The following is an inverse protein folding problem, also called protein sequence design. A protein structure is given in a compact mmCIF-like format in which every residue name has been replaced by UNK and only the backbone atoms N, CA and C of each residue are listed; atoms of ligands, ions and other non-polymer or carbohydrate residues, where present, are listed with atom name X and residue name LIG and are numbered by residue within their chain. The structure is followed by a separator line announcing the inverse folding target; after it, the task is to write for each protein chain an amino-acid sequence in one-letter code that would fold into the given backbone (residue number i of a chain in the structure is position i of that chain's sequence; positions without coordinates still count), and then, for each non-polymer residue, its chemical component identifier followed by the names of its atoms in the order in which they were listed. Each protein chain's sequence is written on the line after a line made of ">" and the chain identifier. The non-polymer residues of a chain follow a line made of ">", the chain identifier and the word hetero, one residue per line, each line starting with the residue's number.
data_IF_279720157300
#
_entry.id   IF_279720157300
#
_cell.length_a   1.000
_cell.length_b   1.000
_cell.length_c   1.000
_cell.angle_alpha   90.00
_cell.angle_beta   90.00
_cell.angle_gamma   90.00
#
_symmetry.space_group_name_H-M   'P 1'
#
loop_
_entity.id
_entity.type
_entity.pdbx_description
1 polymer ?
#
# COMPACT_ATOMS: atom_id res chain seq x y z
N UNK A 1 8.13 -4.31 5.94
CA UNK A 1 6.97 -5.34 5.77
C UNK A 1 5.93 -4.54 4.44
N UNK A 2 5.32 -3.38 5.29
CA UNK A 2 4.63 -2.82 4.58
C UNK A 2 4.80 -3.02 2.75
N UNK A 3 5.72 -2.01 2.42
CA UNK A 3 6.18 -2.28 0.41
C UNK A 3 6.23 -4.03 0.16
N UNK A 4 6.38 -4.62 1.26
CA UNK A 4 6.74 -6.08 0.85
C UNK A 4 5.27 -6.47 0.23
N UNK A 5 4.05 -6.01 1.16
CA UNK A 5 2.59 -6.53 1.02
C UNK A 5 1.86 -5.59 -0.27
N UNK A 6 2.36 -4.51 0.13
CA UNK A 6 1.34 -3.43 -0.81
C UNK A 6 2.06 -2.53 -2.12
N UNK A 7 3.36 -3.60 -2.56
CA UNK A 7 4.04 -2.90 -3.28
C UNK A 7 4.48 -1.52 -3.69
N UNK A 8 4.06 -0.78 -3.53
CA UNK A 8 4.70 0.77 -3.58
C UNK A 8 3.89 1.87 -3.11
N UNK A 9 4.91 3.08 -2.30
CA UNK A 9 4.04 3.87 -1.89
C UNK A 9 4.82 5.10 -2.67
N UNK A 10 4.18 6.13 -2.63
CA UNK A 10 4.94 7.75 -2.79
C UNK A 10 5.08 8.16 -1.65
N UNK A 11 6.47 9.56 -1.79
CA UNK A 11 6.89 10.10 -0.05
C UNK A 11 5.69 10.40 0.22
N UNK A 12 4.74 10.66 0.26
CA UNK A 12 3.56 11.64 0.81
C UNK A 12 2.86 10.28 1.78
N UNK A 13 2.60 9.12 1.06
CA UNK A 13 1.98 8.27 1.76
C UNK A 13 3.03 7.78 2.99
N UNK A 14 4.38 7.83 2.60
CA UNK A 14 5.49 6.62 3.49
C UNK A 14 5.69 7.82 5.02
N UNK A 15 5.62 9.20 4.10
CA UNK A 15 5.01 9.94 5.52
C UNK A 15 3.96 10.26 6.61
N UNK A 16 2.76 10.24 5.94
CA UNK A 16 1.75 9.79 6.61
C UNK A 16 1.97 8.20 7.47
N UNK A 17 2.70 7.32 6.91
CA UNK A 17 2.80 6.12 7.62
C UNK A 17 3.60 5.86 8.47
N UNK A 18 5.01 6.99 8.79
CA UNK A 18 6.36 6.62 9.68
C UNK A 18 7.23 8.10 10.23
N UNK A 19 6.37 9.71 9.66
CA UNK A 19 7.32 10.51 9.41
C UNK A 19 6.13 12.01 10.48
N UNK A 20 6.17 12.57 11.05
CA UNK A 20 5.34 13.69 11.38
C UNK A 20 5.65 15.03 10.35
N UNK A 21 6.60 14.66 9.73
CA UNK A 21 7.02 15.74 8.24
C UNK A 21 7.96 15.14 6.81
N UNK A 22 7.06 15.51 6.19
CA UNK A 22 7.38 15.04 4.97
C UNK A 22 8.92 15.49 4.31
N UNK A 23 9.70 16.27 4.92
CA UNK A 23 10.62 16.40 4.90
C UNK A 23 11.79 15.69 5.20
N UNK A 24 11.39 14.88 6.42
CA UNK A 24 12.12 14.21 7.44
C UNK A 24 12.39 12.91 6.76
N UNK A 25 11.23 12.48 6.21
CA UNK A 25 10.71 11.42 5.56
C UNK A 25 11.47 11.40 4.46
N UNK A 26 11.68 12.42 3.52
CA UNK A 26 11.96 12.71 2.37
C UNK A 26 13.83 12.25 2.30
N UNK A 27 14.72 13.17 3.59
CA UNK A 27 15.81 12.58 3.45
C UNK A 27 15.76 11.20 3.86
N UNK A 28 15.00 10.82 4.88
CA UNK A 28 15.38 9.30 5.56
C UNK A 28 15.41 8.06 4.36
N UNK A 29 14.01 8.46 3.61
CA UNK A 29 13.47 7.77 2.34
C UNK A 29 15.19 8.19 1.30
N UNK A 30 15.78 9.04 0.88
CA UNK A 30 17.07 9.27 0.38
C UNK A 30 17.82 8.22 0.89
N UNK A 31 18.49 8.46 2.29
CA UNK A 31 19.67 7.67 2.89
C UNK A 31 19.38 6.18 2.67
N UNK A 32 18.07 5.40 2.81
CA UNK A 32 17.31 4.16 2.51
C UNK A 32 17.68 3.65 0.74
N UNK A 33 17.34 4.46 0.18
CA UNK A 33 17.60 4.03 -1.55
C UNK A 33 18.99 4.62 -1.65
N UNK A 34 19.82 5.34 -1.13
CA UNK A 34 21.33 4.93 -1.21
C UNK A 34 22.49 3.44 -0.69
N UNK A 35 21.40 3.29 0.50
CA UNK A 35 21.59 1.75 0.87
C UNK A 35 21.10 0.51 0.53
N UNK A 36 20.41 1.25 -0.66
CA UNK A 36 19.66 -0.31 -1.44
C UNK A 36 18.89 -0.87 -0.47
N UNK A 37 17.82 -0.15 0.47
CA UNK A 37 17.11 -0.81 1.24
C UNK A 37 16.07 -0.39 0.82
N UNK A 38 15.71 0.64 -0.45
CA UNK A 38 14.54 0.81 -1.14
C UNK A 38 15.09 1.01 -2.50
N UNK A 39 14.39 0.57 -3.63
CA UNK A 39 14.41 1.34 -4.94
C UNK A 39 13.18 2.24 -4.99
N UNK A 40 13.35 3.78 -5.70
CA UNK A 40 12.79 4.38 -6.60
C UNK A 40 12.42 4.52 -7.76
N UNK A 41 11.14 5.21 -7.93
CA UNK A 41 11.08 5.78 -9.58
C UNK A 41 10.10 6.86 -9.45
N UNK A 42 10.33 7.68 -10.43
CA UNK A 42 9.22 8.71 -10.93
C UNK A 42 8.57 8.87 -11.92
N UNK A 43 7.43 8.55 -11.75
CA UNK A 43 6.11 8.93 -13.63
C UNK A 43 6.22 10.12 -14.14
N UNK A 44 6.65 10.24 -14.98
CA UNK A 44 6.64 10.98 -16.21
C UNK A 44 5.29 12.21 -15.72
N UNK A 45 5.12 13.13 -15.82
CA UNK A 45 4.12 14.24 -16.10
C UNK A 45 4.29 15.25 -17.07
N UNK A 46 3.35 15.54 -17.69
CA UNK A 46 3.69 16.69 -18.77
C UNK A 46 3.59 18.21 -18.03
N UNK A 47 2.85 18.38 -16.87
CA UNK A 47 3.16 19.20 -15.63
C UNK A 47 3.39 19.30 -14.69
N UNK A 48 4.47 19.96 -14.29
CA UNK A 48 4.83 19.92 -12.85
C UNK A 48 6.29 18.46 -12.53
N UNK A 49 6.60 17.92 -11.67
CA UNK A 49 6.97 16.55 -10.56
C UNK A 49 5.77 16.16 -10.21
N UNK A 50 6.08 14.53 -10.50
CA UNK A 50 5.04 13.33 -9.54
C UNK A 50 5.99 13.28 -8.24
N UNK A 51 5.20 13.20 -6.84
CA UNK A 51 6.45 12.47 -6.50
C UNK A 51 7.15 11.42 -6.35
N UNK A 52 8.09 11.14 -5.67
CA UNK A 52 9.05 9.78 -5.54
C UNK A 52 8.03 8.97 -5.14
N UNK A 53 8.13 7.72 -6.22
CA UNK A 53 7.32 6.45 -5.67
C UNK A 53 8.53 5.39 -5.72
N UNK A 54 8.46 4.71 -4.26
CA UNK A 54 9.42 3.61 -3.26
C UNK A 54 8.61 2.62 -3.67
N UNK A 55 9.40 1.49 -3.70
CA UNK A 55 9.26 0.03 -3.96
C UNK A 55 10.73 -0.70 -2.98
N UNK A 56 10.32 -1.77 -2.58
CA UNK A 56 11.09 -2.53 -1.76
C UNK A 56 12.23 -3.05 -2.95
N UNK A 57 13.52 -2.30 -1.80
CA UNK A 57 14.95 -2.87 -2.60
C UNK A 57 15.54 -4.19 -2.09
N UNK A 58 17.06 -4.43 -2.59
CA UNK A 58 17.56 -5.81 -2.59
C UNK A 58 17.99 -5.98 -1.20
N UNK A 59 18.50 -5.26 -0.86
CA UNK A 59 18.92 -4.80 0.80
C UNK A 59 17.45 -5.20 2.08
N UNK A 60 16.88 -4.19 1.39
CA UNK A 60 15.26 -4.32 2.20
C UNK A 60 14.84 -5.64 2.34
N UNK A 61 14.29 -6.26 0.62
CA UNK A 61 14.42 -8.04 0.85
C UNK A 61 14.88 -8.47 1.71
N UNK A 62 16.30 -8.86 1.62
CA UNK A 62 17.10 -9.26 2.53
C UNK A 62 16.94 -9.55 3.98
N UNK A 63 17.07 -8.04 4.69
CA UNK A 63 16.71 -7.93 5.83
C UNK A 63 15.13 -8.39 6.42
N UNK A 64 14.23 -8.46 5.59
CA UNK A 64 13.04 -8.91 5.52
C UNK A 64 13.20 -10.49 5.39
N UNK A 65 13.73 -11.04 4.75
CA UNK A 65 13.87 -12.71 4.83
C UNK A 65 14.87 -13.07 5.29
N UNK A 66 15.68 -11.82 6.49
CA UNK A 66 16.47 -12.43 7.68
C UNK A 66 15.46 -12.61 8.85
N UNK A 67 14.78 -11.43 9.11
CA UNK A 67 13.77 -11.38 10.30
C UNK A 67 12.88 -12.55 10.10
N UNK A 68 12.60 -12.98 8.52
CA UNK A 68 11.23 -14.33 8.59
C UNK A 68 12.21 -15.38 8.47
N UNK A 69 13.24 -15.66 9.07
CA UNK A 69 14.01 -17.09 9.05
C UNK A 69 14.36 -17.47 7.27
N UNK A 70 13.80 -17.08 6.46
CA UNK A 70 13.77 -17.59 5.05
C UNK A 70 15.14 -16.76 4.22
N UNK A 71 15.23 -17.19 2.96
CA UNK A 71 15.94 -16.61 1.83
C UNK A 71 15.12 -15.90 1.28
N UNK A 72 15.64 -15.02 0.21
CA UNK A 72 15.17 -14.15 -0.58
C UNK A 72 14.96 -14.37 -1.63
N UNK A 73 14.75 -15.97 -1.68
CA UNK A 73 13.80 -16.77 -3.44
C UNK A 73 12.66 -16.62 -2.82
N UNK A 74 12.67 -17.63 -1.00
CA UNK A 74 11.57 -17.70 -0.59
C UNK A 74 9.95 -16.93 -0.73
N UNK A 75 10.49 -15.74 -0.18
CA UNK A 75 10.18 -14.09 -0.04
C UNK A 75 9.00 -14.12 -1.70
N UNK A 76 10.13 -14.73 -3.08
CA UNK A 76 9.49 -14.61 -4.11
C UNK A 76 9.90 -13.19 -4.58
N UNK A 77 11.31 -12.18 -3.83
CA UNK A 77 11.42 -10.84 -4.62
C UNK A 77 12.22 -11.13 -5.62
N UNK A 78 11.89 -10.00 -6.50
CA UNK A 78 12.75 -9.97 -7.91
C UNK A 78 12.73 -8.37 -8.11
N UNK A 79 13.79 -7.62 -8.02
CA UNK A 79 14.31 -6.28 -7.80
C UNK A 79 13.15 -5.74 -9.30
N UNK A 80 13.50 -6.54 -10.95
CA UNK A 80 13.01 -6.08 -11.74
C UNK A 80 11.29 -6.19 -11.67
N UNK A 81 11.20 -7.20 -10.65
CA UNK A 81 9.30 -7.32 -10.58
C UNK A 81 8.86 -6.47 -9.52
N UNK A 82 9.77 -5.73 -8.75
CA UNK A 82 9.40 -4.70 -8.16
C UNK A 82 9.08 -3.40 -8.72
N UNK A 83 10.26 -2.72 -9.49
CA UNK A 83 10.20 -1.99 -10.44
C UNK A 83 9.16 -1.76 -11.47
N UNK A 84 9.30 -3.36 -11.95
CA UNK A 84 7.93 -3.38 -13.05
C UNK A 84 6.16 -2.69 -12.32
N UNK A 85 6.15 -2.49 -11.34
CA UNK A 85 4.81 -1.85 -11.12
C UNK A 85 4.86 -0.45 -11.55
N UNK A 86 5.97 0.52 -12.05
CA UNK A 86 6.01 1.41 -12.50
C UNK A 86 5.51 1.77 -13.93
N UNK A 87 4.87 0.47 -14.57
CA UNK A 87 4.17 0.54 -15.79
C UNK A 87 2.79 -0.32 -15.79
N UNK A 88 2.48 -0.62 -14.78
CA UNK A 88 0.93 -1.60 -14.68
C UNK A 88 0.00 0.16 -14.93
N UNK A 89 -0.58 -0.38 -15.44
CA UNK A 89 -2.30 0.34 -15.81
C UNK A 89 -3.01 0.29 -14.54
N UNK A 90 -2.80 -0.47 -13.47
CA UNK A 90 -3.06 -0.24 -12.42
C UNK A 90 -2.71 0.55 -11.26
N UNK A 91 -1.36 0.95 -11.97
CA UNK A 91 -0.47 1.67 -10.42
C UNK A 91 -1.13 2.97 -10.02
N UNK A 92 -2.01 3.55 -10.50
CA UNK A 92 -3.30 4.98 -10.31
C UNK A 92 -4.07 4.02 -8.78
N UNK A 93 -4.36 3.21 -9.32
CA UNK A 93 -6.15 2.19 -8.29
C UNK A 93 -4.85 2.13 -7.17
N UNK A 94 -3.85 1.51 -7.72
CA UNK A 94 -2.95 0.92 -6.32
C UNK A 94 -2.81 2.25 -5.17
N UNK A 95 -2.23 3.00 -6.25
CA UNK A 95 -1.81 4.12 -5.14
C UNK A 95 -3.05 5.03 -4.03
N UNK A 96 -4.32 5.03 -4.75
CA UNK A 96 -5.32 5.87 -4.29
C UNK A 96 -5.54 4.59 -3.44
N UNK A 97 -5.94 3.34 -3.24
CA UNK A 97 -5.82 2.95 -1.95
C UNK A 97 -4.75 2.55 -1.15
N UNK A 98 -3.54 2.21 -1.29
CA UNK A 98 -2.83 3.07 -0.33
C UNK A 98 -2.57 4.26 0.36
N UNK A 99 -3.13 4.93 -0.36
CA UNK A 99 -3.61 6.27 0.13
C UNK A 99 -4.31 6.88 1.13
N UNK A 100 -5.67 5.91 1.05
CA UNK A 100 -6.98 5.71 1.71
C UNK A 100 -6.46 5.41 2.98
N UNK A 101 -5.46 4.42 2.97
CA UNK A 101 -5.04 3.41 4.24
C UNK A 101 -3.64 4.10 5.15
N UNK A 102 -3.04 4.98 4.12
CA UNK A 102 -1.81 5.45 4.62
C UNK A 102 -2.51 6.94 5.62
N UNK A 103 -3.48 7.50 4.86
CA UNK A 103 -4.17 8.65 5.62
C UNK A 103 -4.83 7.80 6.91
N UNK A 104 -6.02 6.53 6.79
CA UNK A 104 -6.30 5.86 8.17
C UNK A 104 -5.31 5.50 9.58
N UNK A 105 -3.78 5.04 8.67
CA UNK A 105 -2.73 5.00 9.11
C UNK A 105 -1.97 6.08 10.14
N UNK A 106 -1.77 7.16 9.39
CA UNK A 106 -1.62 8.70 9.95
C UNK A 106 -2.50 9.20 11.06
N UNK A 107 -3.47 8.97 10.88
CA UNK A 107 -4.61 9.60 11.80
C UNK A 107 -4.50 8.69 13.35
N UNK A 108 -4.36 7.27 12.72
CA UNK A 108 -4.40 6.34 14.50
C UNK A 108 -3.16 6.72 15.06
N UNK A 109 -2.33 7.42 14.17
CA UNK A 109 -0.49 7.54 14.71
C UNK A 109 -0.62 8.91 15.74
N UNK A 110 -1.65 9.95 15.69
CA UNK A 110 -1.94 10.99 15.98
C UNK A 110 -2.87 10.97 17.44
N UNK A 111 -3.65 9.92 17.27
CA UNK A 111 -5.29 9.29 18.45
C UNK A 111 -4.80 8.52 18.78
N UNK A 112 -4.30 8.37 19.82
CA UNK A 112 -4.12 7.27 21.07
C UNK A 112 -5.62 5.79 20.85
N UNK A 113 -6.49 6.38 20.61
CA UNK A 113 -7.99 5.28 20.66
C UNK A 113 -8.12 4.66 19.31
N UNK A 114 -6.98 5.25 18.51
CA UNK A 114 -7.29 4.62 17.31
C UNK A 114 -6.76 3.94 16.98
N UNK A 115 -7.22 2.89 15.81
CA UNK A 115 -5.85 1.79 15.24
C UNK A 115 -6.57 1.43 14.16
N UNK A 116 -6.23 1.07 12.73
CA UNK A 116 -5.87 0.51 11.61
C UNK A 116 -5.45 -0.84 12.30
N UNK A 117 -5.72 -1.58 12.47
CA UNK A 117 -5.78 -3.27 13.06
C UNK A 117 -5.46 -4.48 12.17
N UNK A 118 -6.24 -3.98 10.94
CA UNK A 118 -5.92 -4.50 9.40
C UNK A 118 -5.80 -3.78 8.38
N UNK A 119 -5.49 -4.04 7.61
CA UNK A 119 -5.31 -3.57 6.12
C UNK A 119 -4.50 -4.70 5.13
N UNK A 120 -5.74 -5.21 4.10
CA UNK A 120 -5.25 -6.09 3.17
C UNK A 120 -5.13 -5.43 1.97
N UNK A 121 -4.20 -5.46 1.29
CA UNK A 121 -4.00 -5.40 -0.26
C UNK A 121 -5.07 -6.28 -1.32
N UNK A 122 -5.52 -6.19 -2.16
CA UNK A 122 -6.67 -6.57 -3.32
C UNK A 122 -6.13 -8.19 -3.57
N UNK A 123 -4.85 -8.90 -3.14
CA UNK A 123 -4.46 -9.72 -3.51
C UNK A 123 -4.26 -10.85 -2.08
N UNK A 124 -4.70 -9.95 -1.15
CA UNK A 124 -4.57 -10.87 0.13
C UNK A 124 -6.12 -10.95 0.32
N UNK A 125 -7.09 -9.93 -0.16
CA UNK A 125 -8.45 -10.81 -0.46
C UNK A 125 -9.12 -11.88 -0.75
N UNK A 126 -7.95 -11.59 -2.44
CA UNK A 126 -8.35 -12.74 -3.41
C UNK A 126 -8.09 -14.13 -2.99
N UNK A 127 -6.86 -14.27 -1.65
CA UNK A 127 -6.70 -15.23 -1.45
C UNK A 127 -7.57 -15.69 -0.23
N UNK A 128 -8.01 -14.65 0.78
CA UNK A 128 -8.91 -15.16 1.55
C UNK A 128 -10.74 -15.62 1.10
N UNK A 129 -10.95 -14.97 0.43
CA UNK A 129 -12.26 -14.49 0.01
C UNK A 129 -12.76 -15.17 -1.48
N UNK A 130 -11.32 -15.78 -2.29
CA UNK A 130 -11.90 -16.37 -3.43
C UNK A 130 -12.07 -15.53 -5.18
N UNK A 131 -13.40 -16.10 -5.17
CA UNK A 131 -14.02 -15.87 -6.11
C UNK A 131 -15.60 -14.79 -5.68
N UNK A 132 -15.57 -15.03 -4.73
CA UNK A 132 -16.97 -14.31 -4.60
C UNK A 132 -16.92 -12.89 -3.90
N UNK A 133 -15.48 -12.52 -3.49
CA UNK A 133 -15.77 -10.75 -3.35
C UNK A 133 -14.46 -10.25 -4.11
N UNK A 134 -14.13 -9.18 -4.49
CA UNK A 134 -12.56 -9.06 -4.86
C UNK A 134 -12.44 -7.68 -4.43
N UNK A 135 -12.62 -7.31 -3.05
CA UNK A 135 -12.34 -5.84 -2.90
C UNK A 135 -10.95 -5.24 -3.41
N UNK A 136 -10.78 -3.96 -3.82
CA UNK A 136 -9.57 -3.23 -3.62
C UNK A 136 -8.66 -3.42 -2.52
N UNK A 137 -9.09 -3.22 -1.52
CA UNK A 137 -8.48 -3.59 -0.21
C UNK A 137 -9.71 -3.86 0.89
N UNK A 138 -8.98 -4.85 1.99
CA UNK A 138 -9.47 -4.78 3.34
C UNK A 138 -9.24 -3.74 4.41
N UNK A 139 -10.15 -3.43 5.19
CA UNK A 139 -9.48 -2.79 7.18
C UNK A 139 -10.15 -2.82 7.93
N UNK A 140 -9.25 -3.03 8.92
CA UNK A 140 -10.22 -3.01 10.31
C UNK A 140 -9.92 -1.99 10.86
N UNK A 141 -10.92 -0.62 11.34
CA UNK A 141 -10.63 0.31 12.21
C UNK A 141 -11.23 0.03 13.74
N UNK A 142 -10.45 0.57 14.44
CA UNK A 142 -10.80 0.84 15.97
C UNK A 142 -10.46 1.92 16.31
N UNK A 143 -11.78 2.54 16.78
CA UNK A 143 -11.83 3.63 17.36
C UNK A 143 -13.08 3.44 18.45
N UNK A 144 -12.14 4.27 20.05
CA UNK A 144 -13.11 4.68 21.13
C UNK A 144 -13.67 3.07 21.84
N UNK A 145 -13.22 2.08 21.32
CA UNK A 145 -13.59 0.47 21.56
C UNK A 145 -14.63 0.36 20.53
N UNK A 146 -14.75 0.21 19.39
CA UNK A 146 -15.83 0.14 18.44
C UNK A 146 -14.65 0.08 17.11
N UNK A 147 -15.12 -1.59 16.91
CA UNK A 147 -14.20 -2.35 15.73
C UNK A 147 -15.45 -2.41 14.80
N UNK A 148 -14.82 -1.60 12.94
CA UNK A 148 -15.54 -1.67 11.84
C UNK A 148 -14.54 -2.54 10.96
N UNK A 149 -15.40 -3.58 10.34
CA UNK A 149 -14.65 -4.21 9.10
C UNK A 149 -15.14 -3.28 7.94
N UNK A 150 -14.21 -3.51 7.07
CA UNK A 150 -14.70 -2.67 5.58
C UNK A 150 -14.36 -3.23 4.53
N UNK A 151 -14.87 -2.85 3.71
CA UNK A 151 -14.28 -3.16 2.03
C UNK A 151 -13.83 -2.04 1.53
N UNK A 152 -12.59 -1.85 0.91
CA UNK A 152 -12.38 -0.64 0.12
C UNK A 152 -12.76 -0.98 -1.74
N UNK A 153 -13.81 -0.65 -2.21
CA UNK A 153 -13.90 -0.30 -3.59
C UNK A 153 -13.54 1.57 -4.22
N UNK A 154 -12.64 1.01 -5.28
CA UNK A 154 -12.14 2.19 -6.07
C UNK A 154 -13.17 2.47 -7.20
N UNK A 155 -13.81 3.72 -7.54
CA UNK A 155 -14.22 3.48 -8.35
C UNK A 155 -13.34 4.56 -9.59
N UNK A 156 -13.28 4.21 -11.16
CA UNK A 156 -12.56 4.69 -12.09
C UNK A 156 -13.37 6.05 -12.37
N UNK A 157 -14.61 6.39 -12.37
CA UNK A 157 -15.49 7.16 -13.41
C UNK A 157 -15.83 7.23 -14.40
N UNK A 158 -15.57 6.07 -14.82
CA UNK A 158 -15.58 6.15 -16.64
C UNK A 158 -16.82 4.84 -17.30
N UNK A 159 -17.51 4.60 -15.80
CA UNK A 159 -19.02 4.43 -16.48
C UNK A 159 -19.55 4.32 -14.73
N UNK A 160 -20.93 4.43 -14.34
CA UNK A 160 -21.53 4.54 -13.56
C UNK A 160 -21.40 2.76 -13.00
N UNK A 161 -20.67 1.95 -11.45
CA UNK A 161 -20.65 1.14 -11.13
C UNK A 161 -22.06 0.89 -10.98
N UNK A 162 -23.35 -0.20 -11.07
CA UNK A 162 -24.29 -0.39 -10.76
C UNK A 162 -23.72 -0.77 -8.89
N UNK A 163 -23.78 0.27 -8.19
CA UNK A 163 -22.94 -0.38 -6.25
C UNK A 163 -24.23 -1.73 -6.16
N UNK A 164 -25.13 -1.88 -6.70
CA UNK A 164 -26.31 -2.71 -6.52
C UNK A 164 -25.30 -4.21 -6.76
N UNK A 165 -24.89 -4.47 -8.63
CA UNK A 165 -24.11 -4.95 -8.72
C UNK A 165 -22.58 -5.50 -8.03
N UNK A 166 -22.18 -4.10 -7.20
CA UNK A 166 -20.77 -4.50 -6.29
C UNK A 166 -21.33 -4.91 -5.54
N UNK A 167 -22.55 -4.91 -4.71
CA UNK A 167 -22.76 -5.31 -3.53
C UNK A 167 -23.63 -6.73 -3.32
N UNK A 168 -23.84 -7.16 -4.77
CA UNK A 168 -24.74 -8.33 -4.46
C UNK A 168 -23.94 -9.58 -4.19
N UNK A 169 -22.42 -9.59 -4.22
CA UNK A 169 -21.10 -10.64 -3.59
C UNK A 169 -21.50 -10.45 -2.07
N UNK A 170 -21.72 -9.45 -1.69
CA UNK A 170 -21.27 -9.35 -0.01
C UNK A 170 -22.79 -9.71 0.71
N UNK A 171 -23.92 -9.87 -0.08
CA UNK A 171 -25.32 -10.53 0.97
C UNK A 171 -25.30 -12.18 1.39
N UNK A 172 -24.17 -13.58 0.37
CA UNK A 172 -23.75 -14.40 0.54
C UNK A 172 -23.01 -14.55 1.67
#
# INVERSE_FOLDING_TARGET
>A
RLLAEHRVFTSHQIANLAFNHLDTAEDRLRTLTALGVLDRFRPRRDTGSAPYHYVLGPIGAAMLAAEQGVTVADLGYRRATALAVAHYRRLPEILRVNGFFAALAGYARRHPDAELAAWWPQRRCQANWGRLIQPHGFGRWRDDGTAVDFFLECDHGEEPISITAALAGYDD
#
